data_IF_973359992668
#
_entry.id   IF_973359992668
#
_cell.length_a   1.000
_cell.length_b   1.000
_cell.length_c   1.000
_cell.angle_alpha   90.00
_cell.angle_beta   90.00
_cell.angle_gamma   90.00
#
_symmetry.space_group_name_H-M   'P 1'
#
loop_
_entity.id
_entity.type
_entity.pdbx_description
1 polymer ?
#
# COMPACT_ATOMS: atom_id res chain seq x y z
N UNK A 1 7.10 17.16 -30.60
CA UNK A 1 5.88 17.13 -29.34
C UNK A 1 6.03 18.21 -28.45
N UNK A 2 4.82 19.55 -28.66
CA UNK A 2 4.49 20.78 -27.99
C UNK A 2 4.43 20.09 -26.68
N UNK A 3 5.78 20.30 -25.89
CA UNK A 3 5.17 20.94 -24.37
C UNK A 3 4.31 21.77 -24.05
N UNK A 4 3.15 21.58 -24.16
CA UNK A 4 2.15 22.59 -23.50
C UNK A 4 2.28 23.11 -22.21
N UNK A 5 3.45 23.89 -22.39
CA UNK A 5 3.94 24.79 -21.36
C UNK A 5 2.71 25.61 -20.60
N UNK A 6 1.92 25.49 -19.27
CA UNK A 6 1.18 25.60 -18.19
C UNK A 6 1.68 26.65 -18.33
N UNK A 7 0.30 28.15 -17.98
CA UNK A 7 1.04 29.05 -17.96
C UNK A 7 1.29 29.14 -16.36
N UNK A 8 2.12 30.47 -16.10
CA UNK A 8 2.85 29.87 -14.84
C UNK A 8 1.51 30.44 -13.56
N UNK A 9 1.78 29.67 -12.52
CA UNK A 9 1.09 30.39 -11.52
C UNK A 9 1.18 31.23 -11.29
N UNK A 10 0.11 32.71 -10.88
CA UNK A 10 1.06 33.74 -10.23
C UNK A 10 0.75 33.35 -8.66
N UNK A 11 2.26 34.60 -8.48
CA UNK A 11 3.44 34.21 -6.71
C UNK A 11 2.06 34.10 -6.29
N UNK A 12 1.41 35.10 -6.23
CA UNK A 12 0.05 35.12 -5.54
C UNK A 12 -0.82 33.89 -4.77
N UNK A 13 -0.71 33.27 -5.51
CA UNK A 13 -1.67 31.84 -5.69
C UNK A 13 -0.55 30.94 -4.74
N UNK A 14 0.72 31.05 -5.15
CA UNK A 14 1.65 29.82 -4.90
C UNK A 14 1.40 28.80 -3.42
N UNK A 15 1.29 30.11 -2.42
CA UNK A 15 1.22 29.42 -1.22
C UNK A 15 -0.31 29.46 -0.61
N UNK A 16 -1.23 29.23 -1.36
CA UNK A 16 -2.71 28.79 -1.08
C UNK A 16 -2.67 27.46 -0.45
N UNK A 17 -3.17 27.11 0.59
CA UNK A 17 -3.50 25.79 0.60
C UNK A 17 -4.01 24.45 -0.17
N UNK A 18 -5.26 25.50 -1.36
CA UNK A 18 -5.90 24.53 -1.84
C UNK A 18 -5.00 24.42 -3.03
N UNK A 19 -4.30 25.50 -3.15
CA UNK A 19 -3.27 24.63 -4.63
C UNK A 19 -2.13 24.29 -3.93
N UNK A 20 -2.14 23.04 -3.41
CA UNK A 20 -0.65 22.39 -2.58
C UNK A 20 -1.79 21.06 -2.65
N UNK A 21 -1.22 19.94 -4.22
CA UNK A 21 -1.47 18.87 -4.74
C UNK A 21 -0.84 17.96 -3.13
N UNK A 22 0.39 18.25 -2.33
CA UNK A 22 0.77 17.51 -1.46
C UNK A 22 -0.12 17.33 0.01
N UNK A 23 -1.17 18.54 -0.24
CA UNK A 23 -2.20 18.65 0.93
C UNK A 23 -3.04 17.41 1.10
N UNK A 24 -3.78 17.45 -0.13
CA UNK A 24 -5.13 17.06 -1.33
C UNK A 24 -4.42 15.61 -1.23
N UNK A 25 -3.82 14.75 -1.07
CA UNK A 25 -2.95 13.59 -1.10
C UNK A 25 -2.86 12.95 0.42
N UNK A 26 -2.14 14.22 1.07
CA UNK A 26 -2.13 13.27 2.54
C UNK A 26 -3.87 13.78 3.31
N UNK A 27 -4.64 14.55 3.24
CA UNK A 27 -5.73 14.56 3.72
C UNK A 27 -6.55 13.01 3.15
N UNK A 28 -6.92 12.82 1.29
CA UNK A 28 -7.20 11.54 0.94
C UNK A 28 -6.35 10.40 1.55
N UNK A 29 -5.24 10.57 1.85
CA UNK A 29 -4.25 9.15 2.29
C UNK A 29 -5.21 8.88 4.10
N UNK A 30 -5.04 9.68 4.87
CA UNK A 30 -5.51 10.12 6.09
C UNK A 30 -7.03 9.45 6.18
N UNK A 31 -7.89 10.13 5.45
CA UNK A 31 -9.43 9.46 4.90
C UNK A 31 -9.42 8.28 4.08
N UNK A 32 -8.82 7.58 3.59
CA UNK A 32 -8.35 6.06 3.31
C UNK A 32 -8.10 5.27 4.43
N UNK A 33 -7.43 6.02 5.50
CA UNK A 33 -6.99 5.24 6.55
C UNK A 33 -7.93 4.79 7.86
N UNK A 34 -8.76 5.60 7.43
CA UNK A 34 -9.93 5.81 8.49
C UNK A 34 -10.99 5.14 8.09
N UNK A 35 -11.34 4.29 6.86
CA UNK A 35 -12.19 3.44 6.02
C UNK A 35 -11.56 1.79 6.22
N UNK A 36 -10.39 2.02 6.41
CA UNK A 36 -9.52 0.72 5.90
C UNK A 36 -9.34 0.04 7.71
N UNK A 37 -9.31 1.19 8.27
CA UNK A 37 -9.80 0.96 9.89
C UNK A 37 -10.90 0.01 10.26
N UNK A 38 -11.63 1.07 9.73
CA UNK A 38 -13.24 -0.34 9.87
C UNK A 38 -13.42 -1.70 9.41
N UNK A 39 -12.78 -1.02 7.78
CA UNK A 39 -13.18 -2.74 7.16
C UNK A 39 -12.42 -4.14 7.33
N UNK A 40 -11.04 -3.54 8.14
CA UNK A 40 -10.14 -4.12 8.26
C UNK A 40 -10.20 -4.74 9.94
N UNK A 41 -10.87 -4.31 10.56
CA UNK A 41 -11.41 -4.32 12.08
C UNK A 41 -11.63 -6.27 12.31
N UNK A 42 -12.33 -6.59 11.61
CA UNK A 42 -12.98 -7.98 11.46
C UNK A 42 -12.04 -9.44 11.02
N UNK A 43 -10.81 -8.49 10.61
CA UNK A 43 -9.52 -9.54 9.80
C UNK A 43 -8.59 -9.14 10.92
N UNK A 44 -8.71 -8.41 12.00
CA UNK A 44 -7.72 -8.45 12.90
C UNK A 44 -6.24 -7.52 12.30
N UNK A 45 -6.88 -6.89 11.16
CA UNK A 45 -5.34 -6.47 10.77
C UNK A 45 -5.22 -4.98 10.36
N UNK A 46 -4.22 -4.51 10.50
CA UNK A 46 -3.50 -3.30 10.40
C UNK A 46 -3.41 -2.91 8.88
N UNK A 47 -4.19 -1.41 8.31
CA UNK A 47 -3.34 -1.34 7.14
C UNK A 47 -2.53 -1.83 6.64
N UNK A 48 -0.81 -1.40 7.04
CA UNK A 48 0.09 -2.04 6.66
C UNK A 48 0.15 -3.61 6.92
N UNK A 49 -0.19 -4.30 7.85
CA UNK A 49 -0.71 -5.94 7.49
C UNK A 49 -1.53 -6.68 6.18
N UNK A 50 -2.01 -5.69 6.07
CA UNK A 50 -3.00 -5.70 4.75
C UNK A 50 -1.96 -5.89 3.77
N UNK A 51 -1.76 -5.31 3.38
CA UNK A 51 -0.35 -4.77 2.30
C UNK A 51 0.09 -6.27 2.35
N UNK A 52 1.12 -6.46 3.05
CA UNK A 52 1.68 -7.79 2.92
C UNK A 52 0.57 -8.86 2.94
N UNK A 53 0.07 -8.89 3.78
CA UNK A 53 -0.83 -10.26 3.15
C UNK A 53 -1.50 -9.99 1.62
N UNK A 54 -1.45 -8.66 1.09
CA UNK A 54 -2.00 -8.30 -0.59
C UNK A 54 -0.98 -9.12 -1.32
N UNK A 55 0.13 -8.76 -0.92
CA UNK A 55 2.06 -9.10 -1.94
C UNK A 55 1.37 -11.12 -1.45
N UNK A 56 1.43 -11.39 -0.51
CA UNK A 56 1.99 -12.85 -0.36
C UNK A 56 0.14 -13.75 -1.30
N UNK A 57 -0.97 -13.51 -0.94
CA UNK A 57 -1.76 -13.50 -1.48
C UNK A 57 -1.94 -13.75 -2.83
N UNK A 58 -1.60 -12.74 -3.52
CA UNK A 58 -1.03 -12.50 -5.06
C UNK A 58 0.29 -13.01 -5.70
N UNK A 59 1.45 -13.19 -4.95
CA UNK A 59 2.55 -13.65 -5.45
C UNK A 59 2.99 -15.28 -5.06
N UNK A 60 2.08 -15.55 -3.42
CA UNK A 60 2.84 -16.28 -2.84
C UNK A 60 3.94 -16.41 -1.94
N UNK A 61 5.18 -17.08 -1.63
CA UNK A 61 6.34 -16.92 -0.68
C UNK A 61 7.16 -15.93 -1.19
N UNK A 62 7.59 -14.72 -0.35
CA UNK A 62 7.91 -13.95 -1.02
C UNK A 62 9.87 -13.45 0.34
N UNK A 63 11.15 -13.46 -0.58
CA UNK A 63 12.23 -13.18 0.24
C UNK A 63 11.22 -11.60 1.54
N UNK A 64 11.90 -11.41 2.29
CA UNK A 64 11.37 -10.14 3.18
C UNK A 64 12.07 -8.71 2.49
N UNK A 65 13.11 -9.00 1.62
CA UNK A 65 13.45 -7.91 0.94
C UNK A 65 13.03 -7.10 -0.15
N UNK A 66 12.07 -8.24 -0.68
CA UNK A 66 11.24 -8.06 -1.82
C UNK A 66 9.74 -7.72 -1.48
N UNK A 67 9.29 -8.12 0.02
CA UNK A 67 8.33 -7.69 0.28
C UNK A 67 8.38 -6.15 0.70
N UNK A 68 9.95 -5.60 1.38
CA UNK A 68 10.21 -4.37 1.89
C UNK A 68 10.10 -3.49 0.00
N UNK A 69 10.54 -3.78 -0.48
CA UNK A 69 10.91 -3.50 -1.69
C UNK A 69 8.98 -2.73 -2.70
N UNK A 70 8.62 -3.92 -2.79
CA UNK A 70 7.34 -3.57 -3.33
C UNK A 70 6.17 -2.81 -2.73
N UNK A 71 6.44 -2.94 -1.62
CA UNK A 71 5.52 -1.66 -0.31
C UNK A 71 6.18 -0.87 -0.15
N UNK A 72 7.26 -0.22 -0.79
CA UNK A 72 8.08 0.60 -0.24
C UNK A 72 8.68 0.48 1.37
N UNK A 73 8.83 0.00 2.12
CA UNK A 73 9.04 -0.17 3.78
C UNK A 73 10.62 -0.91 3.68
N UNK A 74 11.16 -0.02 4.78
CA UNK A 74 12.55 -0.48 5.35
C UNK A 74 12.50 -1.62 6.28
N UNK A 75 13.46 -2.30 6.52
CA UNK A 75 13.63 -3.56 7.08
C UNK A 75 12.96 -2.88 8.55
N UNK A 76 13.81 -1.85 9.23
CA UNK A 76 13.20 -1.40 10.35
C UNK A 76 11.52 -1.15 10.90
N UNK A 77 11.12 -1.37 9.52
CA UNK A 77 9.49 -1.05 9.56
C UNK A 77 8.54 -2.26 9.33
N UNK A 78 9.41 -3.03 8.11
CA UNK A 78 8.56 -4.13 8.51
C UNK A 78 8.83 -5.52 8.95
N UNK A 79 10.06 -5.27 9.69
CA UNK A 79 10.34 -6.80 10.63
C UNK A 79 9.73 -6.61 11.92
N UNK A 80 9.04 -5.68 12.80
CA UNK A 80 7.82 -5.46 13.81
C UNK A 80 6.59 -5.94 12.86
N UNK A 81 6.44 -5.95 11.93
CA UNK A 81 4.96 -5.90 11.08
C UNK A 81 4.96 -7.49 11.24
N UNK A 82 6.21 -8.15 10.13
CA UNK A 82 6.26 -9.41 10.40
C UNK A 82 6.26 -10.66 11.06
N UNK A 83 6.45 -9.86 12.48
CA UNK A 83 6.40 -10.29 13.60
C UNK A 83 5.10 -10.87 14.42
N UNK A 84 4.43 -9.21 14.40
CA UNK A 84 2.82 -9.24 14.84
C UNK A 84 1.85 -10.57 13.81
N UNK A 85 2.68 -10.52 12.31
CA UNK A 85 1.87 -11.30 11.41
C UNK A 85 1.89 -13.16 11.67
N UNK A 86 3.09 -13.01 12.02
CA UNK A 86 3.87 -14.61 12.45
C UNK A 86 3.25 -14.52 14.12
N UNK A 87 3.18 -13.99 15.02
CA UNK A 87 2.12 -14.44 16.21
C UNK A 87 0.85 -14.34 15.83
N UNK A 88 0.24 -13.95 15.08
CA UNK A 88 -1.20 -13.82 15.00
C UNK A 88 -1.57 -15.41 13.96
N UNK A 89 -0.47 -15.93 13.88
CA UNK A 89 -0.53 -17.15 13.09
C UNK A 89 -0.53 -17.19 11.52
N UNK A 90 -0.85 -15.96 11.21
CA UNK A 90 -0.69 -15.79 9.48
C UNK A 90 0.05 -16.17 8.42
N UNK A 91 1.59 -15.66 9.33
CA UNK A 91 2.89 -16.02 8.55
C UNK A 91 3.78 -16.66 9.14
N UNK A 92 4.51 -17.61 8.47
CA UNK A 92 5.58 -18.19 8.95
C UNK A 92 7.31 -17.64 8.49
N UNK A 93 8.48 -17.77 8.90
CA UNK A 93 9.17 -17.89 8.25
C UNK A 93 10.19 -18.61 8.12
N UNK A 94 11.02 -18.92 7.36
CA UNK A 94 11.93 -19.72 6.81
C UNK A 94 12.95 -19.21 5.93
N UNK A 95 13.86 -19.38 6.89
CA UNK A 95 15.44 -19.03 6.39
C UNK A 95 16.09 -20.12 4.86
N UNK A 96 16.81 -19.32 4.34
CA UNK A 96 16.78 -19.93 3.17
C UNK A 96 17.71 -21.05 3.31
N UNK A 97 17.86 -22.00 2.44
CA UNK A 97 19.09 -23.13 2.61
C UNK A 97 20.40 -22.87 1.97
N UNK A 98 20.17 -21.65 0.76
CA UNK A 98 21.05 -20.82 0.17
C UNK A 98 21.82 -19.72 0.25
N UNK A 99 21.11 -19.41 0.66
CA UNK A 99 21.57 -17.66 1.26
C UNK A 99 21.18 -17.45 2.91
N UNK A 100 21.52 -18.06 4.19
CA UNK A 100 21.50 -17.72 5.94
C UNK A 100 20.97 -16.42 5.77
N UNK A 101 21.23 -15.12 4.98
CA UNK A 101 21.19 -14.18 5.37
C UNK A 101 19.20 -13.66 4.86
N UNK A 102 18.69 -14.55 3.84
CA UNK A 102 18.13 -14.30 3.11
C UNK A 102 16.24 -15.02 4.03
N UNK A 103 15.68 -14.19 4.58
CA UNK A 103 14.22 -14.93 5.18
C UNK A 103 13.21 -14.98 3.95
N UNK A 104 12.59 -15.87 3.67
CA UNK A 104 11.50 -15.92 3.05
C UNK A 104 9.84 -16.23 3.58
N UNK A 105 8.82 -15.22 3.61
CA UNK A 105 7.48 -15.29 4.55
C UNK A 105 6.95 -15.93 3.70
N UNK A 106 6.47 -16.87 4.28
CA UNK A 106 5.21 -18.11 3.56
C UNK A 106 4.02 -17.62 4.91
N UNK A 107 3.08 -17.82 3.73
CA UNK A 107 1.24 -18.05 4.50
C UNK A 107 1.16 -18.97 5.23
N UNK A 108 0.61 -19.21 6.01
CA UNK A 108 0.26 -20.16 7.26
C UNK A 108 -1.51 -20.90 6.46
N UNK A 109 -1.85 -21.94 6.92
CA UNK A 109 -3.21 -21.93 6.56
C UNK A 109 -4.21 -21.07 6.84
N UNK A 110 -4.21 -20.69 7.72
CA UNK A 110 -4.79 -19.29 8.71
C UNK A 110 -4.60 -18.49 7.98
N UNK A 111 -3.78 -17.75 7.48
CA UNK A 111 -3.31 -16.52 6.62
C UNK A 111 -4.13 -16.91 4.77
N UNK A 112 -3.94 -18.39 4.60
CA UNK A 112 -4.88 -18.45 3.40
C UNK A 112 -6.18 -18.63 3.49
N UNK A 113 -6.53 -18.77 4.55
CA UNK A 113 -7.79 -18.83 4.82
C UNK A 113 -8.77 -17.46 4.98
N UNK A 114 -7.87 -16.64 5.35
CA UNK A 114 -7.99 -15.04 5.84
C UNK A 114 -8.52 -14.33 4.38
N UNK A 115 -8.10 -15.16 2.97
CA UNK A 115 -8.18 -14.39 1.71
C UNK A 115 -9.40 -13.91 1.24
N UNK A 116 -10.49 -15.09 1.68
CA UNK A 116 -11.67 -15.04 1.18
C UNK A 116 -12.45 -13.80 2.01
N UNK A 117 -12.11 -14.07 3.60
CA UNK A 117 -12.70 -13.01 4.20
C UNK A 117 -11.97 -11.65 4.21
N UNK A 118 -11.36 -11.34 3.04
CA UNK A 118 -10.55 -10.22 2.70
C UNK A 118 -11.51 -9.40 1.61
N UNK A 119 -11.87 -10.52 1.02
CA UNK A 119 -12.32 -9.81 -0.57
C UNK A 119 -13.76 -8.28 -0.34
N UNK A 120 -14.42 -8.90 0.53
CA UNK A 120 -15.37 -7.21 1.15
C UNK A 120 -14.75 -6.05 1.06
N UNK A 121 -13.54 -6.22 1.51
CA UNK A 121 -12.52 -4.89 1.78
C UNK A 121 -12.46 -3.90 0.32
N UNK A 122 -11.76 -4.41 -0.33
CA UNK A 122 -11.72 -3.53 -1.89
C UNK A 122 -13.04 -2.92 -2.53
N UNK A 123 -14.13 -4.00 -2.49
CA UNK A 123 -15.19 -3.62 -2.78
C UNK A 123 -15.75 -1.97 -1.72
N UNK A 124 -15.84 -2.33 -0.63
CA UNK A 124 -15.77 -1.78 0.18
C UNK A 124 -15.30 0.31 -0.13
N UNK A 125 -14.15 -0.10 -0.25
CA UNK A 125 -12.80 0.85 -0.42
C UNK A 125 -13.56 1.62 -1.84
N UNK A 126 -13.46 0.56 -2.85
CA UNK A 126 -14.00 1.11 -4.26
C UNK A 126 -15.03 2.29 -3.71
N UNK A 127 -16.29 1.16 -3.42
CA UNK A 127 -17.82 2.10 -2.79
C UNK A 127 -17.30 3.49 -2.12
N UNK A 128 -16.18 3.57 -1.00
CA UNK A 128 -16.22 4.54 -0.35
C UNK A 128 -15.61 5.84 -1.30
N UNK A 129 -15.06 5.32 -2.32
CA UNK A 129 -14.25 6.46 -3.19
C UNK A 129 -15.38 7.44 -3.66
N UNK A 130 -16.44 6.87 -3.86
CA UNK A 130 -17.76 7.42 -5.02
C UNK A 130 -17.11 7.48 -6.42
N UNK A 131 -16.05 7.11 -6.52
CA UNK A 131 -14.87 7.22 -7.50
C UNK A 131 -15.63 6.23 -9.09
N UNK A 132 -15.72 6.20 -10.23
CA UNK A 132 -15.51 4.84 -10.94
C UNK A 132 -14.69 4.55 -10.95
N UNK A 133 -14.83 3.04 -11.62
CA UNK A 133 -13.40 1.85 -11.76
C UNK A 133 -12.25 2.66 -12.62
N UNK A 134 -12.85 3.58 -13.72
CA UNK A 134 -11.65 4.13 -14.67
C UNK A 134 -11.30 5.38 -14.37
N UNK A 135 -12.26 6.39 -13.37
CA UNK A 135 -11.83 7.14 -12.26
C UNK A 135 -10.90 6.73 -11.36
N UNK A 136 -11.08 5.87 -11.08
CA UNK A 136 -9.56 4.98 -10.08
C UNK A 136 -8.10 4.59 -10.40
N UNK A 137 -8.75 3.77 -12.26
CA UNK A 137 -7.35 3.83 -12.47
C UNK A 137 -6.81 4.80 -13.02
N UNK A 138 -7.52 5.67 -13.83
CA UNK A 138 -6.49 6.96 -14.17
C UNK A 138 -6.20 8.27 -12.80
N UNK A 139 -6.60 7.64 -11.73
CA UNK A 139 -6.00 8.25 -10.54
C UNK A 139 -4.70 7.81 -10.06
N UNK A 140 -4.43 6.19 -9.80
CA UNK A 140 -3.59 5.23 -9.56
C UNK A 140 -2.64 6.15 -11.33
N UNK A 141 -2.82 5.84 -12.36
CA UNK A 141 -1.82 6.28 -13.42
C UNK A 141 -1.33 7.90 -13.19
N UNK A 142 -1.80 8.79 -12.40
CA UNK A 142 -1.29 9.65 -12.41
C UNK A 142 -0.69 9.62 -10.89
N UNK A 143 -1.09 9.16 -10.30
CA UNK A 143 -0.01 8.89 -8.65
C UNK A 143 1.23 8.15 -8.50
N UNK A 144 1.40 6.86 -9.94
CA UNK A 144 2.15 6.67 -10.46
C UNK A 144 3.22 7.18 -10.90
N UNK A 145 2.70 8.04 -11.67
CA UNK A 145 3.79 9.29 -12.30
C UNK A 145 4.36 10.19 -11.53
N UNK A 146 3.69 10.75 -10.68
CA UNK A 146 4.17 11.39 -9.57
C UNK A 146 5.36 11.03 -8.43
N UNK A 147 4.97 9.58 -8.01
CA UNK A 147 6.20 8.83 -7.37
C UNK A 147 7.01 8.66 -8.67
N UNK A 148 7.17 8.10 -9.34
CA UNK A 148 8.54 8.12 -10.06
C UNK A 148 9.03 9.18 -10.34
N UNK A 149 8.39 10.23 -10.66
CA UNK A 149 9.04 11.88 -10.83
C UNK A 149 10.14 12.30 -9.43
N UNK A 150 8.97 12.01 -8.56
CA UNK A 150 9.69 12.65 -7.11
C UNK A 150 10.56 11.41 -6.82
N UNK A 151 10.98 10.38 -7.33
CA UNK A 151 12.05 9.58 -6.71
C UNK A 151 13.07 10.05 -7.57
N UNK A 152 13.12 10.39 -8.69
CA UNK A 152 14.68 10.53 -9.44
C UNK A 152 14.85 11.88 -9.26
N UNK A 153 14.33 12.90 -8.63
CA UNK A 153 14.16 14.54 -7.69
C UNK A 153 15.44 14.20 -6.82
#
# INVERSE_FOLDING_TARGET
MTSATRPPVPDAELLRLDHQVCFSLHAASRAFGSVYRDALKDLGLTYPQYLVMLVLWEHGPRPVKAIGEQLRLDSGTLSPLLKRLESAGLVRRERSTEDERSVTIHLTPGGDDLREAALPVPRRMLAATGLTIEELRTLQGLLGRVTSALDEA
#
